data_IF_684622452411
#
_entry.id   IF_684622452411
#
_cell.length_a   1.000
_cell.length_b   1.000
_cell.length_c   1.000
_cell.angle_alpha   90.00
_cell.angle_beta   90.00
_cell.angle_gamma   90.00
#
_symmetry.space_group_name_H-M   'P 1'
#
loop_
_entity.id
_entity.type
_entity.pdbx_description
1 polymer ?
#
# COMPACT_ATOMS: atom_id res chain seq x y z
N UNK A 1 -42.92 -35.57 -31.58
CA UNK A 1 -41.67 -35.48 -31.72
C UNK A 1 -41.38 -33.97 -31.09
N UNK A 2 -42.35 -33.00 -31.50
CA UNK A 2 -42.03 -31.45 -31.29
C UNK A 2 -41.80 -30.96 -30.06
N UNK A 3 -42.16 -31.29 -29.00
CA UNK A 3 -42.81 -31.31 -27.32
C UNK A 3 -41.10 -31.62 -26.86
N UNK A 4 -40.57 -32.68 -26.87
CA UNK A 4 -39.28 -33.03 -26.63
C UNK A 4 -38.20 -32.08 -27.35
N UNK A 5 -38.50 -31.55 -28.41
CA UNK A 5 -37.21 -31.01 -29.12
C UNK A 5 -37.72 -29.18 -28.42
N UNK A 6 -38.58 -28.87 -27.75
CA UNK A 6 -38.58 -27.54 -26.83
C UNK A 6 -38.17 -28.01 -25.72
N UNK A 7 -38.23 -28.70 -24.97
CA UNK A 7 -37.83 -29.18 -23.66
C UNK A 7 -36.16 -28.67 -23.73
N UNK A 8 -35.45 -29.48 -24.75
CA UNK A 8 -33.89 -29.37 -25.21
C UNK A 8 -33.70 -28.18 -24.88
N UNK A 9 -34.04 -27.06 -25.83
CA UNK A 9 -34.06 -25.70 -26.31
C UNK A 9 -33.97 -24.63 -24.98
N UNK A 10 -35.50 -25.08 -24.00
CA UNK A 10 -35.13 -24.31 -22.95
C UNK A 10 -33.98 -24.79 -21.96
N UNK A 11 -33.91 -26.31 -21.99
CA UNK A 11 -32.64 -26.35 -20.96
C UNK A 11 -31.46 -26.17 -21.78
N UNK A 12 -31.26 -26.03 -22.65
CA UNK A 12 -29.86 -25.08 -23.11
C UNK A 12 -29.44 -23.71 -22.97
N UNK A 13 -30.53 -23.02 -23.08
CA UNK A 13 -30.84 -21.48 -22.98
C UNK A 13 -30.58 -21.44 -21.69
N UNK A 14 -31.33 -22.41 -20.43
CA UNK A 14 -31.45 -22.41 -18.98
C UNK A 14 -29.20 -22.73 -18.61
N UNK A 15 -28.89 -23.48 -19.41
CA UNK A 15 -27.56 -23.68 -19.21
C UNK A 15 -26.89 -22.75 -19.80
N UNK A 16 -26.94 -21.40 -20.61
CA UNK A 16 -25.99 -20.59 -20.89
C UNK A 16 -26.41 -19.46 -19.94
N UNK A 17 -27.35 -19.53 -19.19
CA UNK A 17 -27.82 -18.26 -18.37
C UNK A 17 -26.90 -18.66 -17.27
N UNK A 18 -26.93 -19.88 -16.89
CA UNK A 18 -26.13 -19.96 -15.58
C UNK A 18 -24.44 -19.65 -16.30
N UNK A 19 -23.92 -19.98 -16.70
CA UNK A 19 -22.59 -19.65 -17.39
C UNK A 19 -22.24 -18.63 -17.49
N UNK A 20 -23.64 -17.27 -17.54
CA UNK A 20 -23.09 -16.30 -17.79
C UNK A 20 -23.12 -14.87 -16.48
N UNK A 21 -23.85 -16.13 -15.35
CA UNK A 21 -23.85 -15.06 -14.05
C UNK A 21 -22.91 -15.25 -13.35
N UNK A 22 -21.62 -16.36 -13.89
CA UNK A 22 -20.56 -16.64 -12.95
C UNK A 22 -19.27 -15.65 -13.31
N UNK A 23 -19.21 -14.65 -14.06
CA UNK A 23 -18.15 -13.53 -14.27
C UNK A 23 -18.31 -12.56 -13.21
N UNK A 24 -17.83 -12.60 -12.22
CA UNK A 24 -17.12 -11.53 -11.18
C UNK A 24 -16.53 -10.38 -12.32
N UNK A 25 -17.04 -9.36 -12.37
CA UNK A 25 -16.04 -8.60 -13.11
C UNK A 25 -15.02 -7.98 -12.14
N UNK A 26 -13.64 -8.27 -12.00
CA UNK A 26 -13.05 -7.71 -11.43
C UNK A 26 -12.39 -6.69 -11.22
N UNK A 27 -13.02 -5.78 -9.90
CA UNK A 27 -12.30 -4.34 -10.38
C UNK A 27 -11.30 -3.85 -10.82
N UNK A 28 -11.08 -2.87 -11.68
CA UNK A 28 -9.93 -2.06 -12.06
C UNK A 28 -9.40 -1.63 -10.85
N UNK A 29 -8.52 -2.05 -10.54
CA UNK A 29 -7.37 -1.96 -9.44
C UNK A 29 -5.76 -1.22 -10.08
N UNK A 30 -6.15 0.49 -9.73
CA UNK A 30 -4.52 1.05 -9.94
C UNK A 30 -3.25 1.03 -8.67
N UNK A 31 -2.71 0.42 -8.53
CA UNK A 31 -1.59 0.31 -7.67
C UNK A 31 -0.05 0.82 -7.99
N UNK A 32 0.26 1.56 -6.69
CA UNK A 32 1.57 2.17 -7.19
C UNK A 32 2.67 1.83 -6.16
N UNK A 33 3.47 1.77 -5.87
CA UNK A 33 4.86 1.13 -5.08
C UNK A 33 4.47 -0.62 -4.64
N UNK A 34 5.00 -1.26 -3.96
CA UNK A 34 4.73 -2.48 -3.79
C UNK A 34 3.06 -3.12 -3.19
N UNK A 35 2.80 -4.25 -3.89
CA UNK A 35 1.66 -4.66 -3.87
C UNK A 35 1.90 -5.69 -2.85
N UNK A 36 1.00 -5.55 -1.50
CA UNK A 36 1.03 -6.35 -0.61
C UNK A 36 2.54 -6.21 0.60
N UNK A 37 2.21 -4.91 0.86
CA UNK A 37 3.53 -4.52 1.44
C UNK A 37 3.39 -5.26 2.65
N UNK A 38 2.16 -5.60 3.85
CA UNK A 38 2.41 -5.88 4.88
C UNK A 38 2.26 -7.56 4.87
N UNK A 39 1.75 -8.49 3.74
CA UNK A 39 2.59 -9.72 3.46
C UNK A 39 3.82 -9.45 3.05
N UNK A 40 4.63 -9.00 2.67
CA UNK A 40 6.11 -8.90 2.63
C UNK A 40 6.68 -8.79 3.75
N UNK A 41 6.49 -7.82 4.82
CA UNK A 41 6.87 -7.27 5.50
C UNK A 41 6.40 -8.35 6.90
N UNK A 42 5.84 -9.18 7.00
CA UNK A 42 5.44 -10.39 7.60
C UNK A 42 7.20 -11.28 7.63
N UNK A 43 7.24 -11.52 6.44
CA UNK A 43 8.88 -12.28 6.36
C UNK A 43 10.06 -11.72 6.70
N UNK A 44 10.12 -10.51 6.84
CA UNK A 44 11.39 -10.26 7.77
C UNK A 44 11.31 -10.42 9.20
N UNK A 45 12.35 -10.63 9.76
CA UNK A 45 12.96 -10.49 11.37
C UNK A 45 13.19 -10.09 11.62
N UNK A 46 13.17 -8.88 12.50
CA UNK A 46 13.73 -8.12 13.34
C UNK A 46 15.12 -8.54 14.28
N UNK A 47 16.35 -7.94 13.98
CA UNK A 47 17.67 -8.95 14.16
C UNK A 47 18.06 -9.92 13.69
N UNK A 48 17.47 -10.14 12.69
CA UNK A 48 17.85 -11.35 12.18
C UNK A 48 17.74 -11.20 10.25
N UNK A 49 17.25 -10.38 10.15
CA UNK A 49 17.00 -9.93 8.16
C UNK A 49 18.09 -8.73 7.85
N UNK A 50 18.64 -9.14 6.94
CA UNK A 50 20.16 -8.52 6.55
C UNK A 50 19.51 -7.32 5.12
N UNK A 51 19.91 -6.50 4.64
CA UNK A 51 19.88 -5.48 3.42
C UNK A 51 19.53 -6.28 2.81
N UNK A 52 19.96 -7.36 2.45
CA UNK A 52 19.92 -8.39 0.93
C UNK A 52 18.95 -9.02 0.70
N UNK A 53 18.26 -9.47 2.32
CA UNK A 53 16.90 -10.44 2.32
C UNK A 53 16.03 -9.16 2.39
N UNK A 54 16.07 -7.94 2.31
CA UNK A 54 14.90 -7.11 2.57
C UNK A 54 14.79 -7.00 0.83
N UNK A 55 16.10 -6.57 0.27
CA UNK A 55 16.44 -6.80 -1.20
C UNK A 55 15.66 -7.84 -2.26
N UNK A 56 15.49 -8.74 -1.53
CA UNK A 56 14.90 -10.27 -2.26
C UNK A 56 13.71 -9.95 -1.83
N UNK A 57 13.09 -9.83 -0.81
CA UNK A 57 11.73 -9.60 -0.63
C UNK A 57 10.79 -8.57 -0.50
N UNK A 58 11.59 -7.21 -1.08
CA UNK A 58 10.59 -6.11 -0.87
C UNK A 58 11.12 -5.42 -2.29
N UNK A 59 12.63 -5.80 -3.29
CA UNK A 59 12.68 -5.35 -3.64
C UNK A 59 13.67 -3.81 -3.20
N UNK A 60 14.27 -3.08 -4.16
CA UNK A 60 14.54 -1.40 -3.90
C UNK A 60 13.84 -0.82 -3.51
N UNK A 61 14.20 -0.15 -2.33
CA UNK A 61 13.27 0.74 -1.29
C UNK A 61 12.49 2.22 -1.91
N UNK A 62 12.34 2.67 -1.95
CA UNK A 62 11.55 3.93 -2.54
C UNK A 62 12.59 5.13 -2.30
N UNK A 63 12.79 4.97 -1.16
CA UNK A 63 13.42 6.20 -0.52
C UNK A 63 14.60 5.87 0.50
N UNK A 64 15.57 5.81 0.52
CA UNK A 64 17.02 5.28 1.42
C UNK A 64 17.29 6.89 1.70
N UNK A 65 17.88 6.35 3.19
CA UNK A 65 18.29 7.80 3.53
C UNK A 65 19.95 7.01 4.85
N UNK A 66 20.79 7.30 4.69
CA UNK A 66 21.91 7.53 5.37
C UNK A 66 21.80 8.35 6.61
N UNK A 67 21.83 7.76 8.15
CA UNK A 67 22.42 8.90 8.78
C UNK A 67 23.88 9.14 9.04
N UNK A 68 24.37 10.21 8.51
CA UNK A 68 25.70 10.93 8.44
C UNK A 68 26.52 10.17 9.47
N UNK A 69 25.92 10.33 10.64
CA UNK A 69 26.96 10.30 12.38
C UNK A 69 26.73 8.69 12.67
N UNK A 70 25.96 8.03 12.74
CA UNK A 70 25.28 6.45 13.21
C UNK A 70 26.17 5.23 12.06
N UNK A 71 26.15 5.98 10.87
CA UNK A 71 26.14 4.62 9.69
C UNK A 71 24.95 4.06 9.50
N UNK A 72 24.08 4.29 10.39
CA UNK A 72 22.51 3.44 10.13
C UNK A 72 21.87 4.06 9.12
N UNK A 73 20.93 3.01 8.25
CA UNK A 73 20.10 3.42 7.12
C UNK A 73 18.57 3.18 7.39
N UNK A 74 17.76 4.23 7.12
CA UNK A 74 16.95 4.08 7.35
C UNK A 74 15.69 3.75 5.29
N UNK A 75 15.11 2.67 5.62
CA UNK A 75 14.58 2.26 4.17
C UNK A 75 12.95 2.30 4.51
N UNK A 76 12.45 3.40 3.50
CA UNK A 76 11.09 3.10 3.34
C UNK A 76 10.21 2.84 1.97
N UNK A 77 9.41 1.87 2.11
CA UNK A 77 8.44 1.44 0.97
C UNK A 77 6.94 2.07 1.56
N UNK A 78 6.27 1.69 0.00
CA UNK A 78 5.20 2.25 0.11
C UNK A 78 4.17 1.66 -0.48
N UNK A 79 2.86 1.34 -0.36
CA UNK A 79 1.98 0.48 -0.93
C UNK A 79 0.85 1.68 -1.09
N UNK A 80 -0.21 1.96 -2.58
CA UNK A 80 -0.98 2.88 -2.76
C UNK A 80 -1.86 2.30 -3.52
N UNK A 81 -2.79 1.86 -3.33
CA UNK A 81 -3.87 0.87 -4.55
C UNK A 81 -5.41 1.62 -4.57
N UNK A 82 -5.65 2.18 -5.25
CA UNK A 82 -6.74 3.10 -6.14
C UNK A 82 -7.71 2.07 -6.46
N UNK A 83 -8.87 1.82 -6.14
CA UNK A 83 -10.01 1.43 -6.84
C UNK A 83 -11.01 2.57 -7.52
N UNK A 84 -11.85 1.68 -8.65
CA UNK A 84 -12.92 2.54 -8.97
C UNK A 84 -14.13 2.51 -8.20
N UNK A 85 -14.41 4.14 -7.82
CA UNK A 85 -15.42 4.53 -6.63
C UNK A 85 -16.64 3.71 -7.45
N UNK A 86 -17.89 3.38 -6.27
CA UNK A 86 -19.03 3.14 -6.66
C UNK A 86 -19.86 4.12 -7.96
N UNK A 87 -20.96 3.78 -8.45
CA UNK A 87 -22.02 4.39 -9.21
C UNK A 87 -22.44 6.27 -8.73
N UNK A 88 -22.12 6.41 -7.59
CA UNK A 88 -22.20 8.03 -6.60
C UNK A 88 -20.59 8.42 -7.39
N UNK A 89 -20.09 8.30 -7.37
CA UNK A 89 -18.82 8.60 -7.53
C UNK A 89 -18.34 8.70 -9.18
N UNK A 90 -19.09 8.82 -9.79
CA UNK A 90 -18.98 8.70 -11.09
C UNK A 90 -17.29 8.69 -12.17
N UNK A 91 -16.73 7.08 -11.32
CA UNK A 91 -16.20 6.38 -12.15
C UNK A 91 -14.36 7.48 -11.18
N UNK A 92 -14.50 8.23 -10.44
CA UNK A 92 -13.69 8.34 -9.58
C UNK A 92 -12.51 7.67 -9.31
N UNK A 93 -11.07 7.51 -9.23
CA UNK A 93 -10.86 6.79 -7.78
C UNK A 93 -10.98 7.13 -6.48
N UNK A 94 -10.87 5.69 -6.16
CA UNK A 94 -10.96 6.10 -4.50
C UNK A 94 -9.64 5.23 -3.80
N UNK A 95 -9.13 5.90 -3.59
CA UNK A 95 -7.85 5.23 -2.41
C UNK A 95 -8.06 4.02 -1.29
N UNK A 96 -7.94 3.15 -1.82
CA UNK A 96 -8.80 1.54 -1.19
C UNK A 96 -7.38 1.95 0.03
N UNK A 97 -5.96 1.45 -0.34
CA UNK A 97 -4.93 1.09 0.65
C UNK A 97 -4.01 2.17 0.87
N UNK A 98 -3.31 2.41 1.78
CA UNK A 98 -2.27 3.83 1.41
C UNK A 98 -1.36 3.25 2.98
N UNK A 99 -0.12 2.12 2.50
CA UNK A 99 0.36 2.02 3.69
C UNK A 99 1.65 2.26 3.47
N UNK A 100 2.70 2.52 4.50
CA UNK A 100 3.91 2.79 4.49
C UNK A 100 4.66 1.83 5.50
N UNK A 101 5.95 1.68 4.90
CA UNK A 101 6.52 0.40 5.62
C UNK A 101 8.03 1.00 5.74
N UNK A 102 8.73 1.56 6.97
CA UNK A 102 9.92 2.31 7.30
C UNK A 102 10.39 1.02 8.17
N UNK A 103 12.12 0.75 7.45
CA UNK A 103 13.22 -0.19 8.02
C UNK A 103 14.37 0.65 8.68
N UNK A 104 14.64 0.30 9.81
CA UNK A 104 15.94 0.62 10.39
C UNK A 104 16.86 -0.20 10.35
N UNK A 105 17.96 0.50 10.05
CA UNK A 105 19.43 -0.95 9.51
C UNK A 105 20.24 -0.25 10.54
N UNK A 106 20.78 -1.16 11.58
CA UNK A 106 21.91 -0.67 11.80
C UNK A 106 23.49 -0.48 11.25
N UNK A 107 24.41 0.27 11.87
CA UNK A 107 25.84 -0.06 11.41
C UNK A 107 26.11 -1.22 10.38
N UNK A 108 25.93 -2.54 10.64
CA UNK A 108 26.36 -3.61 9.62
C UNK A 108 25.36 -4.34 9.16
N UNK A 109 24.24 -3.31 8.94
CA UNK A 109 23.16 -3.63 7.68
C UNK A 109 22.39 -4.71 8.00
N UNK A 110 22.05 -5.07 9.62
CA UNK A 110 20.59 -5.80 10.06
C UNK A 110 19.93 -5.05 10.44
N UNK A 111 18.98 -5.19 10.09
CA UNK A 111 16.82 -5.04 10.44
C UNK A 111 17.16 -4.75 12.10
N UNK A 112 17.26 -3.58 12.48
CA UNK A 112 17.00 -2.78 14.18
C UNK A 112 15.32 -2.98 14.32
N UNK A 113 14.87 -2.19 13.88
CA UNK A 113 13.61 -1.81 13.93
C UNK A 113 12.40 -1.75 12.46
N UNK A 114 11.33 -2.06 12.63
CA UNK A 114 10.48 -2.08 11.44
C UNK A 114 9.06 -1.67 12.04
N UNK A 115 8.70 -0.36 11.27
CA UNK A 115 7.44 0.42 11.75
C UNK A 115 6.13 0.28 10.54
N UNK A 116 5.27 -0.52 10.79
CA UNK A 116 3.76 -0.13 9.75
C UNK A 116 3.00 0.77 10.37
N UNK A 117 2.89 1.19 9.04
CA UNK A 117 1.93 2.57 9.25
C UNK A 117 0.51 2.37 8.26
N UNK A 118 -0.31 2.24 8.68
CA UNK A 118 -1.33 2.01 7.84
C UNK A 118 -2.45 3.54 7.31
N UNK A 119 -3.02 3.36 6.25
CA UNK A 119 -3.92 4.56 6.05
C UNK A 119 -4.42 5.10 6.86
N UNK A 120 -4.81 4.51 7.92
CA UNK A 120 -6.02 4.77 9.04
C UNK A 120 -4.92 5.47 10.09
N UNK A 121 -3.77 5.21 10.49
CA UNK A 121 -2.98 5.71 11.34
C UNK A 121 -2.09 7.18 10.62
N UNK A 122 -2.14 7.16 8.95
CA UNK A 122 -1.46 8.14 8.46
C UNK A 122 -2.71 9.43 8.37
N UNK A 123 -3.73 9.21 8.38
CA UNK A 123 -5.04 10.21 8.59
C UNK A 123 -5.41 10.64 9.73
N UNK A 124 -4.73 9.69 11.20
CA UNK A 124 -4.76 10.44 12.69
C UNK A 124 -3.52 11.63 13.32
N UNK A 125 -2.45 11.70 12.14
CA UNK A 125 -1.12 12.38 12.17
C UNK A 125 -2.00 13.96 12.02
N UNK A 126 -1.40 14.36 13.71
CA UNK A 126 -2.37 15.69 13.65
C UNK A 126 -0.85 16.74 13.44
N UNK A 127 -0.91 17.80 12.63
CA UNK A 127 0.43 18.41 12.58
C UNK A 127 -0.01 19.29 13.47
N UNK A 128 1.19 19.34 14.89
CA UNK A 128 1.27 20.42 15.42
C UNK A 128 1.78 21.97 14.97
N UNK A 129 0.65 22.68 14.72
CA UNK A 129 0.89 24.37 14.48
C UNK A 129 1.87 25.16 15.27
N UNK A 130 2.61 24.78 15.86
CA UNK A 130 3.83 24.89 16.75
C UNK A 130 4.59 25.69 16.10
N UNK A 131 5.14 26.82 15.55
CA UNK A 131 6.50 27.13 15.07
C UNK A 131 6.87 27.08 16.31
N UNK A 132 7.85 26.42 16.33
CA UNK A 132 8.94 26.19 17.06
C UNK A 132 10.37 27.56 16.54
N UNK A 133 10.24 28.15 16.90
CA UNK A 133 11.73 29.20 17.07
C UNK A 133 13.03 28.02 17.04
N UNK A 134 13.72 27.85 16.21
CA UNK A 134 15.18 27.19 15.77
C UNK A 134 15.83 26.46 17.20
N UNK A 135 15.07 25.58 17.35
CA UNK A 135 16.03 24.17 17.70
C UNK A 135 16.02 23.58 16.46
N UNK A 136 16.82 22.88 16.06
CA UNK A 136 17.06 21.78 14.92
C UNK A 136 16.53 20.63 15.39
N UNK A 137 15.57 20.54 15.88
CA UNK A 137 14.98 19.25 16.51
C UNK A 137 14.85 18.46 15.23
N UNK A 138 15.65 17.69 15.54
CA UNK A 138 15.18 16.69 14.57
C UNK A 138 14.13 16.11 14.18
N UNK A 139 13.11 16.58 13.48
CA UNK A 139 11.92 16.10 12.85
C UNK A 139 12.37 14.95 12.27
N UNK A 140 12.28 13.55 12.84
CA UNK A 140 12.59 12.28 12.08
C UNK A 140 12.07 12.72 10.46
N UNK A 141 12.90 12.95 9.68
CA UNK A 141 12.49 12.47 8.52
C UNK A 141 11.55 12.22 7.93
N UNK A 142 10.48 10.78 8.55
CA UNK A 142 9.98 9.86 8.16
C UNK A 142 8.72 10.83 8.84
N UNK A 143 8.50 11.93 9.90
CA UNK A 143 7.17 12.80 9.75
C UNK A 143 7.32 14.01 8.87
N UNK A 144 8.21 14.18 8.18
CA UNK A 144 8.21 15.46 7.20
C UNK A 144 7.68 14.48 6.07
N UNK A 145 8.68 13.14 5.82
CA UNK A 145 7.52 12.38 3.99
C UNK A 145 6.61 11.94 4.78
N UNK A 146 5.62 11.76 5.93
CA UNK A 146 4.59 11.60 6.15
C UNK A 146 3.24 12.73 6.13
N UNK A 147 4.20 14.34 6.42
CA UNK A 147 3.53 15.51 6.23
C UNK A 147 3.26 15.43 4.65
N UNK A 148 4.36 15.23 4.10
CA UNK A 148 4.37 15.75 2.34
C UNK A 148 3.46 14.68 1.42
N UNK A 149 3.15 13.34 1.78
CA UNK A 149 1.83 12.21 1.10
C UNK A 149 1.03 13.56 2.17
N UNK A 150 1.09 13.29 3.08
CA UNK A 150 -0.61 13.75 3.26
C UNK A 150 -1.34 14.83 2.54
N UNK A 151 0.17 16.20 2.75
CA UNK A 151 -0.21 17.10 1.64
C UNK A 151 -0.70 16.80 0.20
N UNK A 152 -0.04 16.09 -0.03
CA UNK A 152 -0.18 16.06 -1.78
C UNK A 152 -1.42 15.02 -2.00
N UNK A 153 -1.98 14.34 -0.52
CA UNK A 153 -3.27 13.28 -0.83
C UNK A 153 -4.17 14.19 -0.84
N UNK A 154 -4.15 15.56 -0.13
CA UNK A 154 -5.23 16.29 -0.16
C UNK A 154 -5.41 17.50 -0.77
N UNK A 155 -4.89 18.02 -0.85
CA UNK A 155 -4.62 19.28 -2.04
C UNK A 155 -4.92 19.28 -3.22
N UNK A 156 -5.62 18.02 -3.79
CA UNK A 156 -5.91 18.26 -5.10
C UNK A 156 -7.68 17.62 -4.64
N UNK A 157 -8.18 18.98 -4.02
CA UNK A 157 -9.61 18.31 -4.11
C UNK A 157 -10.36 19.57 -4.87
#
# INVERSE_FOLDING_TARGET
>A
MFFAFKYHINLFFFFIFIILIGCKLQEPLKSHGIIYLENRSIKLTVNVSNLNDVIKTMGKPHIKEEEVNSSSETWIYFERTLTKGQYHKLGQHVLKDNNVLVLNFDKYGVLSDTKFITKEAINKIQFSKKYTENELSQKSFVQKFLQSIKQKMYSNK
#
